data_IF_665195322779
#
_entry.id   IF_665195322779
#
_cell.length_a   1.000
_cell.length_b   1.000
_cell.length_c   1.000
_cell.angle_alpha   90.00
_cell.angle_beta   90.00
_cell.angle_gamma   90.00
#
_symmetry.space_group_name_H-M   'P 1'
#
loop_
_entity.id
_entity.type
_entity.pdbx_description
1 polymer ?
#
# COMPACT_ATOMS: atom_id res chain seq x y z
N UNK A 1 -19.37 1.82 -2.99
CA UNK A 1 -18.01 2.56 -2.82
C UNK A 1 -17.10 3.07 -3.77
N UNK A 2 -17.45 4.40 -3.90
CA UNK A 2 -16.97 4.31 -5.49
C UNK A 2 -14.64 4.24 -5.62
N UNK A 3 -14.34 3.89 -7.04
CA UNK A 3 -13.20 3.71 -7.15
C UNK A 3 -12.09 4.59 -7.15
N UNK A 4 -12.99 5.67 -6.57
CA UNK A 4 -11.89 7.18 -6.39
C UNK A 4 -11.44 7.00 -5.19
N UNK A 5 -11.87 6.12 -4.09
CA UNK A 5 -11.49 5.90 -2.81
C UNK A 5 -9.98 5.35 -2.99
N UNK A 6 -9.72 4.46 -4.04
CA UNK A 6 -8.41 4.00 -3.89
C UNK A 6 -7.53 4.80 -4.67
N UNK A 7 -8.13 5.78 -5.55
CA UNK A 7 -7.04 7.32 -5.61
C UNK A 7 -6.68 8.06 -4.13
N UNK A 8 -7.66 8.10 -3.18
CA UNK A 8 -7.83 9.16 -1.89
C UNK A 8 -6.23 8.51 -1.02
N UNK A 9 -7.04 6.97 -1.58
CA UNK A 9 -5.69 6.06 -0.35
C UNK A 9 -4.19 6.14 -0.95
N UNK A 10 -4.50 6.24 -2.46
CA UNK A 10 -2.94 6.21 -2.96
C UNK A 10 -2.63 7.96 -3.18
N UNK A 11 -3.44 8.35 -3.00
CA UNK A 11 -2.38 10.10 -2.56
C UNK A 11 -1.67 10.17 -1.15
N UNK A 12 -2.72 9.28 -0.50
CA UNK A 12 -2.63 9.30 0.99
C UNK A 12 -0.97 8.75 0.76
N UNK A 13 -0.52 7.74 0.62
CA UNK A 13 0.63 6.61 0.88
C UNK A 13 1.81 7.52 0.21
N UNK A 14 1.11 8.30 -0.91
CA UNK A 14 1.99 9.26 -1.66
C UNK A 14 2.83 10.39 -0.69
N UNK A 15 1.84 11.18 0.08
CA UNK A 15 2.16 12.29 1.21
C UNK A 15 2.97 11.75 2.03
N UNK A 16 3.24 10.03 2.66
CA UNK A 16 3.47 9.35 3.57
C UNK A 16 5.35 9.30 2.80
N UNK A 17 4.97 9.01 1.37
CA UNK A 17 6.61 9.02 1.02
C UNK A 17 6.91 9.87 0.79
N UNK A 18 6.61 11.40 0.20
CA UNK A 18 7.02 12.69 0.57
C UNK A 18 7.94 12.74 1.81
N UNK A 19 7.19 12.52 2.91
CA UNK A 19 7.06 12.90 4.82
C UNK A 19 8.97 12.13 4.32
N UNK A 20 8.85 11.08 4.35
CA UNK A 20 9.83 10.03 4.41
C UNK A 20 11.12 10.77 3.79
N UNK A 21 10.86 10.94 2.50
CA UNK A 21 11.87 11.80 1.88
C UNK A 21 12.26 13.35 2.82
N UNK A 22 11.25 14.11 3.40
CA UNK A 22 11.84 15.36 3.82
C UNK A 22 12.60 14.80 5.01
N UNK A 23 12.72 13.44 5.66
CA UNK A 23 12.99 13.69 6.69
C UNK A 23 14.86 12.45 6.68
N UNK A 24 15.27 12.50 5.75
CA UNK A 24 16.05 12.12 5.15
C UNK A 24 16.14 10.20 5.51
N UNK A 25 14.94 9.79 4.67
CA UNK A 25 14.71 8.06 4.36
C UNK A 25 15.80 7.93 3.46
N UNK A 26 16.24 8.54 1.96
CA UNK A 26 17.03 7.65 1.68
C UNK A 26 18.51 7.27 2.02
N UNK A 27 18.53 7.94 3.33
CA UNK A 27 20.15 7.65 3.81
C UNK A 27 20.41 6.49 4.26
N UNK A 28 18.91 5.76 4.64
CA UNK A 28 19.36 4.49 5.24
C UNK A 28 18.50 2.88 4.63
N UNK A 29 19.11 2.36 4.40
CA UNK A 29 18.57 1.11 3.92
C UNK A 29 16.98 1.10 3.69
N UNK A 30 16.62 0.82 5.16
CA UNK A 30 15.21 0.18 5.82
C UNK A 30 14.31 1.29 5.62
N UNK A 31 14.77 2.82 5.82
CA UNK A 31 13.84 3.97 5.12
C UNK A 31 13.86 3.96 4.03
N UNK A 32 14.82 3.53 3.10
CA UNK A 32 14.40 3.49 1.60
C UNK A 32 13.79 2.72 0.76
N UNK A 33 13.37 1.50 1.95
CA UNK A 33 12.52 0.11 1.20
C UNK A 33 11.32 0.75 2.05
N UNK A 34 10.71 0.96 2.74
CA UNK A 34 9.57 1.68 2.76
C UNK A 34 9.59 2.53 2.06
N UNK A 35 10.06 3.77 1.45
CA UNK A 35 9.85 4.87 1.19
C UNK A 35 9.63 4.37 -0.55
N UNK A 36 10.31 3.15 -0.87
CA UNK A 36 9.78 2.23 -2.32
C UNK A 36 8.61 1.98 -2.72
N UNK A 37 8.07 1.41 -0.86
CA UNK A 37 7.13 0.43 -0.95
C UNK A 37 5.61 1.04 -0.90
N UNK A 38 5.72 2.54 0.05
CA UNK A 38 4.87 3.33 -0.03
C UNK A 38 4.45 4.52 -1.11
N UNK A 39 5.61 4.52 -2.16
CA UNK A 39 5.66 5.18 -3.32
C UNK A 39 4.74 4.21 -4.07
N UNK A 40 5.60 2.84 -4.23
CA UNK A 40 4.61 1.89 -5.07
C UNK A 40 2.98 1.69 -4.86
N UNK A 41 2.46 1.87 -3.51
CA UNK A 41 1.44 1.20 -3.07
C UNK A 41 0.78 2.70 -3.83
N UNK A 42 1.16 3.74 -3.50
CA UNK A 42 0.38 4.92 -3.54
C UNK A 42 0.71 5.26 -5.55
N UNK A 43 1.02 4.96 -6.34
CA UNK A 43 1.15 5.11 -8.06
C UNK A 43 -0.26 4.30 -8.16
N UNK A 44 0.61 2.71 -7.58
CA UNK A 44 -0.66 1.40 -7.88
C UNK A 44 -2.13 1.67 -7.77
N UNK A 45 -2.44 2.12 -6.62
CA UNK A 45 -4.04 2.25 -5.85
C UNK A 45 -4.45 3.74 -6.37
N UNK A 46 -3.72 4.89 -7.01
CA UNK A 46 -4.41 5.87 -7.78
C UNK A 46 -4.66 5.94 -9.14
N UNK A 47 -3.79 4.89 -10.01
CA UNK A 47 -3.79 4.51 -10.87
C UNK A 47 -5.15 3.46 -11.37
N UNK A 48 -5.03 2.48 -9.98
CA UNK A 48 -6.14 1.48 -10.20
C UNK A 48 -7.46 2.49 -9.85
N UNK A 49 -7.49 3.53 -9.19
CA UNK A 49 -8.53 4.54 -8.78
C UNK A 49 -9.31 5.13 -10.08
N UNK A 50 -8.24 5.62 -11.33
CA UNK A 50 -8.38 6.47 -11.92
C UNK A 50 -9.04 5.89 -13.59
N UNK A 51 -7.98 4.44 -13.51
CA UNK A 51 -7.78 3.29 -14.75
C UNK A 51 -8.24 2.49 -14.50
N UNK A 52 -9.44 1.44 -15.39
CA UNK A 52 -10.26 0.38 -15.80
C UNK A 52 -8.99 -0.72 -15.88
N UNK A 53 -8.09 -0.34 -16.68
CA UNK A 53 -7.13 -1.54 -16.68
C UNK A 53 -5.94 -0.53 -17.41
N UNK A 54 -4.99 -1.28 -17.20
CA UNK A 54 -3.69 -0.88 -17.92
C UNK A 54 -3.10 -1.87 -18.08
N UNK A 55 -2.31 -1.49 -19.44
CA UNK A 55 -1.69 -1.93 -20.81
C UNK A 55 -0.19 -2.81 -19.65
N UNK A 56 0.32 -3.67 -19.37
CA UNK A 56 1.74 -3.72 -19.12
C UNK A 56 2.53 -4.54 -20.55
N UNK A 57 3.23 -4.52 -21.23
CA UNK A 57 3.90 -4.86 -22.40
C UNK A 57 2.64 -5.54 -23.21
N UNK A 58 2.48 -6.73 -23.18
CA UNK A 58 1.56 -7.38 -23.73
C UNK A 58 0.42 -7.81 -23.37
N UNK A 59 0.23 -7.92 -22.02
CA UNK A 59 -0.89 -8.62 -21.07
C UNK A 59 -2.30 -7.26 -20.93
N UNK A 60 -2.73 -7.17 -20.30
CA UNK A 60 -3.97 -6.06 -19.27
C UNK A 60 -4.22 -6.23 -18.50
N UNK A 61 -3.87 -5.89 -17.08
CA UNK A 61 -4.34 -5.59 -15.72
C UNK A 61 -5.51 -5.09 -16.06
N UNK A 62 -6.77 -5.69 -15.60
CA UNK A 62 -7.94 -5.01 -14.79
C UNK A 62 -7.33 -4.11 -13.29
N UNK A 63 -8.30 -3.22 -12.78
CA UNK A 63 -7.48 -2.36 -11.65
C UNK A 63 -8.08 -3.09 -10.47
N UNK A 64 -8.71 -4.24 -10.62
CA UNK A 64 -8.57 -5.07 -8.99
C UNK A 64 -7.43 -5.84 -8.74
N UNK A 65 -6.40 -6.08 -10.13
CA UNK A 65 -5.20 -6.84 -9.98
C UNK A 65 -4.24 -5.82 -9.46
N UNK A 66 -4.16 -4.44 -9.88
CA UNK A 66 -3.79 -3.02 -10.17
C UNK A 66 -3.77 -2.83 -8.29
N UNK A 67 -5.00 -2.73 -8.17
CA UNK A 67 -5.53 -2.14 -6.70
C UNK A 67 -4.77 -3.24 -5.97
N UNK A 68 -4.94 -4.04 -5.97
CA UNK A 68 -4.26 -5.54 -5.04
C UNK A 68 -2.91 -5.51 -4.93
N UNK A 69 -2.06 -5.41 -5.83
CA UNK A 69 -0.80 -4.93 -5.68
C UNK A 69 -0.48 -4.03 -5.04
N UNK A 70 -0.88 -2.93 -5.24
CA UNK A 70 -0.79 -1.36 -4.07
C UNK A 70 -0.88 -1.69 -2.35
N UNK A 71 -2.33 -2.49 -2.44
CA UNK A 71 -2.27 -3.08 -0.96
C UNK A 71 -1.54 -4.03 -0.73
N UNK A 72 -0.88 -4.59 -1.01
CA UNK A 72 0.45 -5.52 -0.72
C UNK A 72 1.44 -4.69 -0.73
N UNK A 73 1.90 -3.49 -1.31
CA UNK A 73 2.73 -2.91 -0.77
C UNK A 73 2.71 -1.84 0.37
N UNK A 74 1.38 -1.74 -0.11
CA UNK A 74 0.87 -0.56 1.50
C UNK A 74 1.01 -1.85 2.52
N UNK A 75 0.69 -2.94 2.51
CA UNK A 75 0.63 -3.51 3.68
C UNK A 75 2.15 -4.25 4.44
N UNK A 76 3.02 -4.45 3.46
CA UNK A 76 4.57 -4.75 3.35
C UNK A 76 5.19 -3.55 3.82
N UNK A 77 4.98 -2.47 3.52
CA UNK A 77 5.39 -1.03 4.10
C UNK A 77 4.87 -0.63 5.65
N UNK A 78 3.69 -0.86 5.39
CA UNK A 78 3.05 -0.73 7.03
C UNK A 78 3.84 -1.95 8.01
N UNK A 79 4.01 -3.12 7.82
CA UNK A 79 5.11 -4.25 8.05
C UNK A 79 6.36 -3.84 8.72
N UNK A 80 7.18 -3.04 7.80
CA UNK A 80 8.32 -2.90 8.35
C UNK A 80 8.49 -1.36 8.93
N UNK A 81 7.66 -1.00 9.00
CA UNK A 81 7.42 0.24 9.78
C UNK A 81 7.18 -0.02 10.82
N UNK A 82 6.02 -1.08 12.10
CA UNK A 82 5.89 -1.36 12.83
C UNK A 82 7.52 -2.28 13.23
N UNK A 83 7.72 -3.11 12.31
CA UNK A 83 8.59 -4.04 12.81
C UNK A 83 9.88 -2.96 13.40
N UNK A 84 10.10 -1.93 12.72
CA UNK A 84 11.18 -0.85 13.22
C UNK A 84 10.80 -0.64 14.36
N UNK A 85 9.62 0.08 14.61
CA UNK A 85 9.47 0.46 15.70
C UNK A 85 9.68 0.10 16.77
N UNK A 86 9.11 -1.58 16.75
CA UNK A 86 9.34 -2.69 18.16
C UNK A 86 10.98 -3.00 18.14
N UNK A 87 11.97 -2.63 17.32
CA UNK A 87 13.09 -3.10 17.22
C UNK A 87 13.95 -2.13 17.71
N UNK A 88 13.73 -0.67 17.54
CA UNK A 88 14.50 0.28 17.93
C UNK A 88 14.34 0.72 19.47
N UNK A 89 15.15 1.02 19.89
CA UNK A 89 15.14 1.01 21.40
C UNK A 89 14.70 2.81 21.77
N UNK A 90 14.57 3.93 20.87
CA UNK A 90 14.03 4.75 20.95
C UNK A 90 12.49 5.17 20.18
N UNK A 91 12.35 3.79 19.45
CA UNK A 91 10.97 3.57 18.70
C UNK A 91 9.49 3.57 19.42
N UNK A 92 8.24 4.11 19.50
CA UNK A 92 7.41 3.51 19.57
C UNK A 92 6.62 2.42 19.56
N UNK A 93 7.06 1.43 20.14
CA UNK A 93 6.29 0.26 19.89
C UNK A 93 5.28 0.12 19.92
N UNK A 94 4.68 1.34 20.76
CA UNK A 94 2.95 1.09 20.70
C UNK A 94 1.92 1.08 19.42
N UNK A 95 2.49 2.58 19.11
CA UNK A 95 1.85 3.02 17.98
C UNK A 95 2.42 2.36 16.84
N UNK A 96 3.65 2.17 16.70
CA UNK A 96 4.27 1.56 15.59
C UNK A 96 4.00 -0.19 15.19
N UNK A 97 3.80 -1.17 16.33
CA UNK A 97 3.96 -2.10 16.46
C UNK A 97 2.10 -2.57 16.63
N UNK A 98 1.62 -1.97 17.10
CA UNK A 98 0.03 -2.11 16.94
C UNK A 98 -0.69 -1.53 15.62
N UNK A 99 0.45 -0.70 15.24
CA UNK A 99 -0.58 -0.37 13.45
C UNK A 99 0.09 -1.60 12.75
N UNK A 100 1.21 -2.44 12.67
CA UNK A 100 1.84 -3.37 12.26
C UNK A 100 1.14 -4.53 12.34
N UNK A 101 0.36 -4.89 13.71
CA UNK A 101 -0.17 -6.04 14.02
C UNK A 101 -1.72 -5.93 13.42
N UNK A 102 -2.33 -4.77 13.41
CA UNK A 102 -3.70 -4.81 12.92
C UNK A 102 -3.74 -4.58 11.51
N UNK A 103 -3.24 -3.08 11.07
CA UNK A 103 -3.44 -2.61 9.95
C UNK A 103 -2.40 -3.46 8.22
N UNK A 104 -1.67 -4.06 8.79
CA UNK A 104 -0.30 -5.01 7.78
C UNK A 104 -1.19 -6.11 7.41
N UNK A 105 -2.08 -6.91 8.05
CA UNK A 105 -2.21 -8.13 7.87
C UNK A 105 -3.96 -7.65 6.91
N UNK A 106 -4.60 -6.77 7.12
CA UNK A 106 -5.74 -6.32 6.57
C UNK A 106 -5.16 -5.82 5.39
N UNK A 107 -4.29 -5.21 5.16
CA UNK A 107 -4.29 -4.26 3.96
C UNK A 107 -3.26 -5.55 3.07
N UNK A 108 -2.91 -6.47 3.65
CA UNK A 108 -2.51 -7.77 2.94
C UNK A 108 -3.54 -8.86 2.54
N UNK A 109 -4.31 -9.17 3.45
CA UNK A 109 -5.44 -9.88 2.81
C UNK A 109 -6.24 -9.45 1.89
N UNK A 110 -6.69 -7.94 2.01
CA UNK A 110 -7.09 -7.02 1.15
C UNK A 110 -6.60 -7.22 -0.54
N UNK A 111 -5.27 -7.26 -0.15
CA UNK A 111 -4.57 -7.33 -1.69
C UNK A 111 -4.65 -8.40 -2.58
N UNK A 112 -3.97 -9.83 -1.76
CA UNK A 112 -4.40 -10.91 -2.00
C UNK A 112 -5.55 -11.25 -2.57
N UNK A 113 -6.95 -10.53 -1.91
CA UNK A 113 -7.98 -11.13 -2.12
C UNK A 113 -8.29 -10.56 -3.60
N UNK A 114 -8.12 -9.00 -3.58
CA UNK A 114 -8.40 -8.15 -4.62
C UNK A 114 -7.61 -9.04 -6.25
N UNK A 115 -6.11 -9.95 -5.91
CA UNK A 115 -5.22 -10.35 -6.96
C UNK A 115 -5.96 -11.56 -7.28
N UNK A 116 -6.89 -12.09 -6.73
CA UNK A 116 -7.57 -13.46 -6.44
C UNK A 116 -8.93 -13.02 -7.12
N UNK A 117 -9.27 -11.75 -7.58
CA UNK A 117 -10.56 -11.30 -8.11
C UNK A 117 -11.76 -11.31 -7.19
N UNK A 118 -11.87 -10.38 -5.93
CA UNK A 118 -12.27 -10.50 -4.91
C UNK A 118 -13.19 -11.79 -4.66
N UNK A 119 -12.75 -13.08 -3.71
CA UNK A 119 -13.58 -13.87 -3.29
C UNK A 119 -14.54 -13.64 -2.33
N UNK A 120 -13.34 -12.22 -1.50
CA UNK A 120 -14.74 -12.08 -0.20
C UNK A 120 -14.86 -10.91 -0.42
N UNK A 121 -14.31 -10.06 -1.18
CA UNK A 121 -15.10 -8.16 -0.87
C UNK A 121 -15.08 -8.68 -2.50
N UNK A 122 -16.64 -8.26 -2.99
CA UNK A 122 -17.35 -8.31 -3.99
C UNK A 122 -16.92 -7.25 -4.72
N UNK A 123 -16.03 -7.11 -5.83
CA UNK A 123 -15.80 -6.32 -7.02
C UNK A 123 -17.15 -5.25 -7.95
N UNK A 124 -18.03 -6.04 -7.60
CA UNK A 124 -19.04 -5.65 -8.70
C UNK A 124 -19.73 -4.34 -7.87
N UNK A 125 -19.25 -4.18 -6.46
CA UNK A 125 -19.93 -2.99 -5.57
C UNK A 125 -19.06 -1.61 -6.11
N UNK A 126 -18.20 -1.83 -7.01
CA UNK A 126 -16.97 -0.38 -7.27
C UNK A 126 -17.12 -0.76 -8.77
N UNK A 127 -17.58 -1.20 -9.73
CA UNK A 127 -18.11 -1.32 -11.24
C UNK A 127 -19.29 0.03 -11.15
#
# INVERSE_FOLDING_TARGET
MDRRFLAVVGVFDLLIAVGLVLLGAPAHPLSFARFALFTAAGVLLVVAGIRESVALGSTTLRWHVVAGAGYVCFGLAVLANGLSSVLDARGDPYFGGLSALLLAPLMLFMGIDYLRGGVHFDLSTFE
#
